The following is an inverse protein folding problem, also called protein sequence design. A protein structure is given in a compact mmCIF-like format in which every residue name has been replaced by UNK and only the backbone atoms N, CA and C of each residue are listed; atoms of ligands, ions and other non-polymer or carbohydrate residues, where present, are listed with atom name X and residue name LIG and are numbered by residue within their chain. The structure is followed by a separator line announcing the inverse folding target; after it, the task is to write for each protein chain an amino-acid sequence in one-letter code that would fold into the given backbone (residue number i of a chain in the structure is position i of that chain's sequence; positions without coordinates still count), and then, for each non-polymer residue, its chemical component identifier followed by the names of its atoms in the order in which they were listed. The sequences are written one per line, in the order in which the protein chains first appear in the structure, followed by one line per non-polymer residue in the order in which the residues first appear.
data_IF_939075832721
#
_entry.id   IF_939075832721
#
_cell.length_a   1.000
_cell.length_b   1.000
_cell.length_c   1.000
_cell.angle_alpha   90.00
_cell.angle_beta   90.00
_cell.angle_gamma   90.00
#
_symmetry.space_group_name_H-M   'P 1'
#
loop_
_entity.id
_entity.type
_entity.pdbx_description
1 polymer ?
#
# COMPACT_ATOMS: atom_id res chain seq x y z
N UNK A 1 -10.14 -7.83 -23.64
CA UNK A 1 -11.94 -8.33 -24.90
C UNK A 1 -12.85 -9.05 -23.98
N UNK A 2 -12.38 -10.28 -23.61
CA UNK A 2 -13.61 -10.60 -22.51
C UNK A 2 -14.18 -9.80 -21.63
N UNK A 3 -13.36 -9.06 -20.88
CA UNK A 3 -14.58 -8.43 -19.76
C UNK A 3 -14.98 -7.02 -20.53
N UNK A 4 -14.54 -6.76 -21.54
CA UNK A 4 -15.36 -5.45 -22.60
C UNK A 4 -17.05 -6.28 -22.61
N UNK A 5 -16.50 -7.42 -23.65
CA UNK A 5 -18.03 -8.34 -24.04
C UNK A 5 -19.11 -8.75 -23.09
N UNK A 6 -18.41 -8.90 -21.47
CA UNK A 6 -18.99 -9.80 -20.55
C UNK A 6 -19.73 -8.21 -19.76
N UNK A 7 -19.64 -6.94 -19.76
CA UNK A 7 -19.66 -5.68 -19.06
C UNK A 7 -19.11 -6.04 -17.81
N UNK A 8 -17.96 -6.37 -17.93
CA UNK A 8 -16.60 -6.50 -16.20
C UNK A 8 -16.00 -5.51 -16.64
N UNK A 9 -15.05 -5.02 -15.08
CA UNK A 9 -13.52 -4.27 -15.74
C UNK A 9 -12.91 -5.37 -15.00
N UNK A 10 -11.44 -5.39 -15.63
CA UNK A 10 -10.16 -5.61 -14.88
C UNK A 10 -9.60 -4.52 -14.42
N UNK A 11 -8.84 -4.73 -13.29
CA UNK A 11 -8.07 -3.91 -12.34
C UNK A 11 -7.52 -4.49 -12.05
N UNK A 12 -6.14 -3.76 -12.96
CA UNK A 12 -4.48 -3.84 -12.41
C UNK A 12 -4.47 -3.12 -11.31
N UNK A 13 -3.37 -3.84 -10.16
CA UNK A 13 -3.10 -3.93 -9.11
C UNK A 13 -1.43 -3.16 -9.34
N UNK A 14 -1.12 -4.37 -10.34
CA UNK A 14 0.44 -3.36 -10.23
C UNK A 14 0.89 -2.43 -11.11
N UNK A 15 -0.07 -1.58 -11.66
CA UNK A 15 -0.01 -0.61 -12.65
C UNK A 15 -0.29 0.71 -11.66
N UNK A 16 1.10 1.50 -11.78
CA UNK A 16 1.31 2.53 -10.82
C UNK A 16 0.46 4.17 -11.44
N UNK A 17 0.20 4.94 -10.48
CA UNK A 17 -0.36 5.98 -11.03
C UNK A 17 0.86 6.82 -12.00
N UNK A 18 0.05 7.33 -12.61
CA UNK A 18 1.16 8.08 -14.38
C UNK A 18 1.66 9.16 -13.61
N UNK A 19 1.29 9.49 -13.13
CA UNK A 19 1.62 10.85 -12.13
C UNK A 19 2.35 11.12 -10.69
N UNK A 20 2.81 9.78 -10.57
CA UNK A 20 3.86 9.64 -9.25
C UNK A 20 4.78 11.09 -9.18
N UNK A 21 5.14 11.82 -8.62
CA UNK A 21 6.13 12.82 -8.56
C UNK A 21 7.28 11.88 -8.11
N UNK A 22 8.70 13.06 -8.53
CA UNK A 22 9.89 11.71 -7.95
C UNK A 22 10.11 12.01 -6.59
N UNK A 23 10.41 10.84 -6.11
CA UNK A 23 10.78 10.88 -4.66
C UNK A 23 11.18 11.75 -3.94
N UNK A 24 10.88 12.39 -3.04
CA UNK A 24 11.51 13.37 -2.38
C UNK A 24 11.29 13.40 -0.93
N UNK A 25 12.10 14.57 0.10
CA UNK A 25 11.91 14.33 1.50
C UNK A 25 10.58 15.50 1.62
N UNK A 26 9.53 14.84 1.43
CA UNK A 26 7.92 15.74 2.15
C UNK A 26 8.19 15.84 3.22
N UNK A 27 7.68 16.83 4.16
CA UNK A 27 7.31 17.25 5.23
C UNK A 27 6.33 15.87 5.92
N UNK A 28 6.44 15.25 7.17
CA UNK A 28 5.15 14.09 7.14
C UNK A 28 3.88 15.20 7.81
N UNK A 29 2.89 14.38 7.63
CA UNK A 29 1.81 15.03 8.18
C UNK A 29 1.68 15.35 8.85
N UNK A 30 1.57 16.76 9.81
CA UNK A 30 1.72 16.98 11.18
C UNK A 30 0.89 16.13 12.15
N UNK A 31 1.46 15.26 13.66
CA UNK A 31 0.72 15.01 14.27
C UNK A 31 -0.05 13.26 13.89
N UNK A 32 1.03 12.88 12.42
CA UNK A 32 0.62 11.94 11.97
C UNK A 32 2.25 11.13 12.84
N UNK A 33 1.69 9.76 12.93
CA UNK A 33 3.33 8.41 13.38
C UNK A 33 3.06 7.86 12.16
N UNK A 34 4.39 7.37 11.53
CA UNK A 34 4.30 6.28 10.59
C UNK A 34 5.31 5.54 10.94
N UNK A 35 4.86 3.91 10.75
CA UNK A 35 5.22 3.12 11.62
C UNK A 35 5.54 1.93 10.15
N UNK A 36 6.49 1.60 9.55
CA UNK A 36 7.10 0.66 8.41
C UNK A 36 7.41 -0.27 9.31
N UNK A 37 7.15 -1.87 8.85
CA UNK A 37 7.28 -3.11 9.72
C UNK A 37 8.24 -3.45 8.56
N UNK A 38 9.53 -3.56 8.88
CA UNK A 38 10.51 -4.06 8.53
C UNK A 38 10.81 -5.71 8.92
N UNK A 39 11.69 -6.51 7.97
CA UNK A 39 11.82 -7.60 8.17
C UNK A 39 12.77 -8.17 7.79
N UNK A 40 13.96 -9.47 8.14
CA UNK A 40 14.98 -9.49 8.04
C UNK A 40 15.00 -10.53 6.29
N UNK A 41 13.60 -10.80 5.84
CA UNK A 41 13.23 -11.52 4.43
C UNK A 41 12.00 -11.00 3.56
N UNK A 42 11.56 -11.24 2.44
CA UNK A 42 10.55 -11.36 2.26
C UNK A 42 9.31 -12.75 2.62
N UNK A 43 8.30 -12.18 2.57
CA UNK A 43 6.95 -13.18 3.25
C UNK A 43 7.66 -13.56 4.82
N UNK A 44 8.11 -13.04 5.63
CA UNK A 44 7.99 -13.03 7.03
C UNK A 44 6.87 -12.68 7.70
N UNK A 45 5.94 -12.67 7.09
CA UNK A 45 4.81 -11.60 8.23
C UNK A 45 4.46 -10.10 8.48
N UNK A 46 5.67 -9.28 7.33
CA UNK A 46 5.44 -8.04 7.66
C UNK A 46 4.21 -7.70 7.24
N UNK A 47 3.59 -7.92 6.79
CA UNK A 47 1.77 -7.15 6.14
C UNK A 47 0.99 -7.44 7.57
N UNK A 48 1.02 -9.28 7.51
CA UNK A 48 0.41 -9.31 8.51
C UNK A 48 0.66 -8.68 10.16
N UNK A 49 1.97 -8.57 10.20
CA UNK A 49 1.86 -7.40 11.91
C UNK A 49 1.45 -5.98 11.40
N UNK A 50 1.64 -5.61 10.06
CA UNK A 50 1.04 -4.35 9.94
C UNK A 50 -0.57 -3.80 10.02
N UNK A 51 -0.89 -5.11 9.53
CA UNK A 51 -2.60 -5.10 9.87
C UNK A 51 -3.15 -5.57 10.91
N UNK A 52 -2.61 -6.59 11.63
CA UNK A 52 -2.66 -6.39 13.55
C UNK A 52 -2.34 -5.20 13.90
N UNK A 53 -1.16 -4.55 13.95
CA UNK A 53 -1.45 -3.26 14.40
C UNK A 53 -2.55 -1.98 14.44
N UNK A 54 -2.32 -2.48 12.95
CA UNK A 54 -3.74 -1.15 13.06
C UNK A 54 -5.01 -1.65 13.29
N UNK A 55 -5.07 -2.71 13.53
CA UNK A 55 -6.66 -3.11 13.82
C UNK A 55 -6.39 -3.11 15.70
N UNK A 56 -5.42 -3.21 16.33
CA UNK A 56 -5.11 -3.31 17.83
C UNK A 56 -5.35 -1.66 18.16
N UNK A 57 -5.08 -0.78 17.79
CA UNK A 57 -4.53 0.99 17.37
C UNK A 57 -6.06 1.12 16.91
N UNK A 58 -7.27 0.88 16.26
CA UNK A 58 -8.28 0.90 16.27
C UNK A 58 -9.04 0.18 17.33
N UNK A 59 -9.02 -0.71 17.76
CA UNK A 59 -9.91 -0.98 19.41
C UNK A 59 -9.23 -0.39 20.39
N UNK A 60 -8.15 0.21 20.33
CA UNK A 60 -7.83 1.61 21.29
C UNK A 60 -8.06 2.63 20.99
N UNK A 61 -9.46 2.76 19.99
CA UNK A 61 -9.74 4.36 19.92
C UNK A 61 -8.75 5.01 19.05
N UNK A 62 -7.82 4.40 18.51
CA UNK A 62 -7.26 5.59 17.46
C UNK A 62 -7.25 5.16 16.02
N UNK A 63 -7.03 6.73 15.33
CA UNK A 63 -7.31 6.84 14.44
C UNK A 63 -5.89 5.78 13.29
N UNK A 64 -6.16 4.89 12.71
CA UNK A 64 -5.20 3.94 12.17
C UNK A 64 -5.70 3.73 10.83
N UNK A 65 -4.85 4.05 9.76
CA UNK A 65 -5.11 2.78 8.37
C UNK A 65 -3.47 2.26 8.12
N UNK A 66 -3.59 1.17 7.08
CA UNK A 66 -2.82 0.05 6.75
C UNK A 66 -2.55 0.67 4.66
N UNK A 67 -1.39 1.06 4.88
CA UNK A 67 -0.31 1.44 3.57
C UNK A 67 -0.22 0.36 3.20
N UNK A 68 -0.99 -0.09 1.93
CA UNK A 68 -0.46 -1.21 1.16
C UNK A 68 0.54 -0.87 0.13
N UNK A 69 1.64 -1.78 -0.47
CA UNK A 69 3.19 -1.53 -0.56
C UNK A 69 2.77 -2.34 -1.40
N UNK A 70 2.48 -3.66 -1.72
CA UNK A 70 2.29 -4.91 -2.77
C UNK A 70 0.70 -5.28 -3.29
N UNK A 71 0.44 -5.80 -4.34
CA UNK A 71 -0.74 -6.47 -4.57
C UNK A 71 -1.43 -6.86 -3.92
N UNK A 72 -1.07 -8.27 -3.13
CA UNK A 72 -1.94 -8.93 -2.39
C UNK A 72 -2.24 -7.37 -1.07
N UNK A 73 -1.91 -6.94 -0.92
CA UNK A 73 -2.25 -5.92 0.81
C UNK A 73 -3.02 -4.96 -0.02
N UNK A 74 -3.52 -4.42 -1.48
CA UNK A 74 -4.00 -3.50 -2.38
C UNK A 74 -4.80 -4.21 -2.58
N UNK A 75 -5.38 -5.85 -2.73
CA UNK A 75 -6.66 -6.39 -3.13
C UNK A 75 -7.38 -6.52 -1.47
N UNK A 76 -6.20 -6.83 -0.71
CA UNK A 76 -7.46 -6.45 0.53
C UNK A 76 -7.62 -4.91 1.07
N UNK A 77 -6.89 -4.00 0.90
CA UNK A 77 -7.19 -2.55 1.37
C UNK A 77 -8.00 -1.87 0.07
N UNK A 78 -8.43 -2.26 -0.52
CA UNK A 78 -9.35 -1.74 -1.88
C UNK A 78 -8.06 -0.02 -2.34
N UNK A 79 -7.13 -0.16 -2.06
CA UNK A 79 -6.12 1.11 -2.63
C UNK A 79 -4.41 0.65 -2.12
N UNK A 80 -3.79 1.63 -3.01
CA UNK A 80 -2.33 1.55 -2.09
C UNK A 80 -1.37 1.53 -3.58
N UNK A 81 -0.16 1.15 -3.68
CA UNK A 81 0.80 1.35 -4.77
C UNK A 81 1.54 0.00 -4.50
N UNK A 82 2.06 -0.94 -5.44
CA UNK A 82 2.96 -1.72 -5.98
C UNK A 82 3.91 -1.39 -6.01
N UNK A 83 5.16 -0.94 -5.12
CA UNK A 83 6.05 -0.45 -5.13
C UNK A 83 7.13 -1.31 -6.25
N UNK A 84 7.08 -2.30 -6.05
CA UNK A 84 7.68 -3.63 -7.01
C UNK A 84 7.97 -2.87 -8.71
N UNK A 85 6.62 -2.76 -9.24
CA UNK A 85 6.63 -2.09 -10.41
C UNK A 85 6.37 -0.34 -10.64
N UNK A 86 6.96 -0.39 -9.47
CA UNK A 86 7.02 1.46 -9.70
C UNK A 86 8.94 1.51 -10.37
N UNK A 87 8.89 2.69 -11.66
CA UNK A 87 10.39 3.09 -12.31
C UNK A 87 10.86 3.45 -10.67
N UNK A 88 12.55 3.41 -10.48
CA UNK A 88 12.95 3.44 -9.36
C UNK A 88 13.36 4.89 -8.82
N UNK A 89 13.31 5.91 -9.56
CA UNK A 89 13.35 7.45 -9.05
C UNK A 89 11.93 7.70 -8.50
N UNK A 90 11.18 7.13 -8.77
CA UNK A 90 9.83 7.51 -8.07
C UNK A 90 9.05 6.38 -7.07
N UNK A 91 10.31 6.23 -6.33
CA UNK A 91 9.80 5.04 -4.97
C UNK A 91 9.93 5.82 -3.79
N UNK A 92 10.66 7.14 -3.40
CA UNK A 92 10.58 7.67 -2.65
C UNK A 92 9.60 8.70 -1.72
#
# INVERSE_FOLDING_TARGET
AAAKRGNATVRELREPPSDIPIGGHRARRQGSVVVLTVGTDAAVGKMTASLEIVDALRRAGKRAAFVATGQTGIAIAGEGIAVDAVVADFIA
#
